data_IF_691610595559
#
_entry.id   IF_691610595559
#
_cell.length_a   1.000
_cell.length_b   1.000
_cell.length_c   1.000
_cell.angle_alpha   90.00
_cell.angle_beta   90.00
_cell.angle_gamma   90.00
#
_symmetry.space_group_name_H-M   'P 1'
#
loop_
_entity.id
_entity.type
_entity.pdbx_description
1 polymer ?
#
# COMPACT_ATOMS: atom_id res chain seq x y z
N UNK A 1 -18.44 6.89 -16.08
CA UNK A 1 -17.39 6.84 -15.03
C UNK A 1 -17.56 6.46 -13.68
N UNK A 2 -17.33 5.52 -13.03
CA UNK A 2 -17.46 5.13 -12.08
C UNK A 2 -17.54 5.58 -10.87
N UNK A 3 -18.56 6.34 -10.57
CA UNK A 3 -18.36 7.31 -8.84
C UNK A 3 -18.12 6.10 -8.17
N UNK A 4 -17.59 6.90 -6.53
CA UNK A 4 -17.75 5.97 -5.64
C UNK A 4 -19.02 5.85 -4.95
N UNK A 5 -19.56 5.17 -4.31
CA UNK A 5 -20.68 5.44 -3.28
C UNK A 5 -20.28 5.96 -1.95
N UNK A 6 -20.72 6.77 -1.21
CA UNK A 6 -20.94 7.00 -0.18
C UNK A 6 -20.18 6.43 1.23
N UNK A 7 -19.91 5.04 1.50
CA UNK A 7 -19.58 4.12 1.64
C UNK A 7 -18.08 3.85 1.18
N UNK A 8 -17.68 3.71 0.40
CA UNK A 8 -16.90 3.23 -0.47
C UNK A 8 -15.79 4.46 -0.28
N UNK A 9 -16.09 6.01 -0.45
CA UNK A 9 -15.11 7.30 -0.16
C UNK A 9 -14.90 6.86 1.43
N UNK A 10 -15.80 6.70 2.22
CA UNK A 10 -15.30 6.42 4.02
C UNK A 10 -14.76 5.20 4.15
N UNK A 11 -14.19 4.42 3.43
CA UNK A 11 -13.34 3.27 3.28
C UNK A 11 -12.05 3.91 3.03
N UNK A 12 -12.04 4.52 1.82
CA UNK A 12 -10.84 4.84 0.96
C UNK A 12 -10.34 5.80 1.93
N UNK A 13 -11.22 7.11 2.73
CA UNK A 13 -10.40 7.94 3.39
C UNK A 13 -9.81 7.29 4.48
N UNK A 14 -9.99 6.04 5.54
CA UNK A 14 -9.83 5.52 6.57
C UNK A 14 -8.57 4.48 6.15
N UNK A 15 -8.65 3.81 5.16
CA UNK A 15 -7.60 3.10 3.94
C UNK A 15 -6.14 4.20 3.85
N UNK A 16 -6.45 5.11 3.49
CA UNK A 16 -5.33 6.06 3.24
C UNK A 16 -4.89 6.74 4.16
N UNK A 17 -5.21 7.14 5.86
CA UNK A 17 -5.22 7.28 7.09
C UNK A 17 -4.65 6.49 7.93
N UNK A 18 -5.05 4.95 7.84
CA UNK A 18 -4.22 4.08 8.30
C UNK A 18 -2.68 3.56 7.17
N UNK A 19 -3.19 3.83 6.22
CA UNK A 19 -1.90 3.78 5.11
C UNK A 19 -0.31 4.60 5.65
N UNK A 20 -0.89 5.68 5.77
CA UNK A 20 0.39 6.70 6.40
C UNK A 20 0.92 6.50 7.22
N UNK A 21 0.47 5.60 8.94
CA UNK A 21 1.45 5.41 9.52
C UNK A 21 2.03 3.46 9.52
N UNK A 22 1.67 2.93 8.47
CA UNK A 22 1.82 1.99 8.02
C UNK A 22 3.26 2.04 6.95
N UNK A 23 3.23 3.08 6.37
CA UNK A 23 4.18 2.65 5.14
C UNK A 23 5.45 4.01 6.09
N UNK A 24 5.14 4.59 7.21
CA UNK A 24 6.43 5.50 7.91
C UNK A 24 6.64 4.33 8.71
N UNK A 25 6.26 2.87 9.62
CA UNK A 25 6.61 2.41 10.61
C UNK A 25 6.84 0.90 10.02
N UNK A 26 6.67 0.68 8.68
CA UNK A 26 6.83 -0.88 8.30
C UNK A 26 7.47 -0.70 6.89
N UNK A 27 6.87 0.24 5.91
CA UNK A 27 7.83 -0.04 4.87
C UNK A 27 8.53 0.90 4.69
N UNK A 28 9.41 1.76 5.28
CA UNK A 28 10.26 2.62 5.59
C UNK A 28 11.44 1.49 6.16
N UNK A 29 10.58 1.09 6.63
CA UNK A 29 12.08 -0.09 6.45
C UNK A 29 13.02 -1.13 5.85
N UNK A 30 12.33 -0.96 4.64
CA UNK A 30 13.12 -1.41 3.34
C UNK A 30 14.40 -0.41 3.22
N UNK A 31 14.36 0.88 3.40
CA UNK A 31 14.79 1.76 3.01
C UNK A 31 15.94 2.28 3.94
N UNK A 32 15.14 2.32 4.99
CA UNK A 32 15.99 3.18 6.26
C UNK A 32 16.66 1.61 7.23
N UNK A 33 18.02 2.00 7.25
CA UNK A 33 18.81 1.38 8.20
C UNK A 33 18.16 0.95 9.35
N UNK A 34 18.20 -0.34 10.16
CA UNK A 34 17.74 -0.59 11.51
C UNK A 34 17.72 0.24 12.48
N UNK A 35 19.00 0.85 12.80
CA UNK A 35 19.59 1.78 13.59
C UNK A 35 18.90 3.09 13.59
N UNK A 36 18.60 3.11 12.28
CA UNK A 36 17.77 4.86 12.55
C UNK A 36 16.00 4.51 12.22
N UNK A 37 15.93 2.82 12.23
CA UNK A 37 14.41 3.26 11.99
C UNK A 37 13.35 2.98 13.17
N UNK A 38 12.30 4.03 13.26
CA UNK A 38 11.71 4.09 14.68
C UNK A 38 10.66 2.73 15.12
N UNK A 39 10.34 2.28 13.98
CA UNK A 39 10.52 0.92 14.65
C UNK A 39 10.74 -0.45 14.52
N UNK A 40 11.83 -0.25 14.73
CA UNK A 40 12.37 -1.50 13.91
C UNK A 40 11.96 -2.97 15.04
N UNK A 41 11.98 -2.93 16.57
CA UNK A 41 11.34 -4.15 17.05
C UNK A 41 10.08 -4.48 16.52
N UNK A 42 9.17 -3.42 15.86
CA UNK A 42 7.60 -3.93 15.42
C UNK A 42 7.90 -5.04 13.78
N UNK A 43 9.03 -4.34 13.36
CA UNK A 43 9.24 -4.89 11.97
C UNK A 43 9.72 -6.31 12.33
N UNK A 44 10.69 -6.00 13.07
CA UNK A 44 11.08 -7.58 13.68
C UNK A 44 10.76 -8.83 13.78
N UNK A 45 9.50 -8.62 14.80
CA UNK A 45 8.46 -8.87 14.99
C UNK A 45 7.36 -9.25 14.05
N UNK A 46 7.11 -8.95 12.88
CA UNK A 46 6.32 -8.54 12.01
C UNK A 46 7.10 -9.60 10.80
N UNK A 47 8.74 -9.89 10.38
CA UNK A 47 9.43 -10.27 9.75
C UNK A 47 9.25 -11.90 10.40
N UNK A 48 9.78 -12.26 11.80
CA UNK A 48 9.68 -13.54 12.40
C UNK A 48 8.61 -14.14 12.78
N UNK A 49 6.54 -13.13 12.85
CA UNK A 49 5.78 -13.90 13.02
C UNK A 49 5.49 -14.22 11.54
N UNK A 50 5.83 -13.66 10.47
CA UNK A 50 5.17 -14.26 8.93
C UNK A 50 6.00 -14.62 8.32
N UNK A 51 7.33 -14.79 8.32
CA UNK A 51 8.52 -15.53 7.95
C UNK A 51 9.28 -14.54 6.54
N UNK A 52 8.67 -12.98 6.88
CA UNK A 52 8.94 -12.17 5.82
C UNK A 52 10.00 -11.80 5.21
N UNK A 53 10.59 -12.52 4.20
CA UNK A 53 11.77 -12.24 3.57
C UNK A 53 12.03 -11.28 2.72
N UNK A 54 11.05 -10.87 2.30
CA UNK A 54 11.23 -9.43 1.48
C UNK A 54 11.57 -8.73 2.30
N UNK A 55 10.78 -8.25 3.39
CA UNK A 55 11.63 -7.78 4.37
C UNK A 55 12.58 -7.43 5.18
N UNK A 56 13.22 -8.83 5.04
CA UNK A 56 14.82 -9.40 5.79
C UNK A 56 15.48 -8.69 4.84
N UNK A 57 15.86 -9.60 3.38
CA UNK A 57 16.48 -9.01 2.32
C UNK A 57 16.80 -7.52 1.63
N UNK A 58 15.50 -7.26 1.45
CA UNK A 58 15.07 -5.97 1.18
C UNK A 58 15.86 -5.63 0.09
N UNK A 59 14.83 -6.62 -1.45
CA UNK A 59 16.01 -6.53 -2.55
C UNK A 59 15.62 -5.36 -3.46
N UNK A 60 16.87 -5.49 -4.06
CA UNK A 60 17.39 -3.80 -4.54
C UNK A 60 15.80 -3.26 -5.77
N UNK A 61 15.45 -4.09 -6.29
CA UNK A 61 13.70 -3.62 -6.99
C UNK A 61 12.84 -3.38 -5.69
N UNK A 62 12.55 -3.89 -4.50
CA UNK A 62 11.50 -3.50 -3.33
C UNK A 62 12.42 -2.47 -2.81
N UNK A 63 13.35 -2.09 -2.63
CA UNK A 63 14.23 -0.72 -2.00
C UNK A 63 13.65 0.30 -2.94
N UNK A 64 13.65 0.47 -4.15
CA UNK A 64 13.06 1.49 -4.91
C UNK A 64 11.48 1.80 -5.17
N UNK A 65 10.93 0.46 -5.62
CA UNK A 65 9.66 0.74 -5.19
C UNK A 65 9.24 1.26 -4.18
N UNK A 66 10.04 1.15 -2.62
CA UNK A 66 9.17 1.69 -1.31
C UNK A 66 9.93 3.09 -1.43
N UNK A 67 11.66 3.54 -2.44
CA UNK A 67 11.56 4.97 -2.33
C UNK A 67 10.40 5.72 -2.83
N UNK A 68 9.91 5.12 -4.20
CA UNK A 68 9.06 5.83 -4.66
C UNK A 68 7.67 6.04 -4.09
N UNK A 69 7.43 5.05 -3.14
CA UNK A 69 6.12 5.18 -2.22
C UNK A 69 6.40 6.10 -1.30
N UNK A 70 7.38 6.18 -0.21
CA UNK A 70 7.99 7.32 0.96
C UNK A 70 8.16 8.83 0.37
N UNK A 71 8.52 9.01 -1.42
CA UNK A 71 8.38 9.93 -1.79
C UNK A 71 7.53 10.87 -2.50
N UNK A 72 6.55 9.78 -3.19
CA UNK A 72 5.55 10.26 -3.91
C UNK A 72 4.24 9.93 -3.51
N UNK A 73 4.05 8.58 -3.09
CA UNK A 73 2.93 7.94 -2.76
C UNK A 73 1.95 8.71 -1.25
N UNK A 74 3.55 8.77 -0.37
CA UNK A 74 3.32 8.69 1.05
C UNK A 74 2.51 10.57 0.86
N UNK A 75 2.79 11.37 0.10
CA UNK A 75 2.44 12.56 0.24
C UNK A 75 1.11 12.47 -0.41
N UNK A 76 0.62 11.82 -1.26
CA UNK A 76 -0.29 11.49 -2.13
C UNK A 76 -1.49 11.13 -1.23
N UNK A 77 -0.90 10.25 -0.02
CA UNK A 77 -2.03 9.47 0.71
C UNK A 77 -2.59 10.71 1.42
N UNK A 78 -1.95 11.41 2.12
CA UNK A 78 -2.46 12.73 2.99
C UNK A 78 -3.62 13.83 2.11
N UNK A 79 -2.99 14.05 0.92
CA UNK A 79 -3.95 14.77 -0.29
C UNK A 79 -5.45 13.92 -0.57
N UNK A 80 -5.29 12.25 -0.65
CA UNK A 80 -6.82 11.63 -1.00
C UNK A 80 -7.06 11.40 -0.04
N UNK A 81 -7.19 10.87 1.17
CA UNK A 81 -7.39 11.51 2.32
C UNK A 81 -8.40 13.13 2.74
N UNK A 82 -7.51 13.94 2.50
CA UNK A 82 -8.35 14.87 2.37
C UNK A 82 -9.48 15.10 1.36
N UNK A 83 -9.12 14.95 -0.02
CA UNK A 83 -10.46 15.09 -0.74
C UNK A 83 -11.09 13.93 -0.97
N UNK A 84 -10.85 13.04 -0.04
CA UNK A 84 -12.08 11.68 0.33
C UNK A 84 -13.08 12.61 1.68
N UNK A 85 -12.55 13.09 2.21
CA UNK A 85 -13.99 13.68 3.04
C UNK A 85 -14.99 14.32 2.96
N UNK A 86 -16.45 13.72 3.17
CA UNK A 86 -17.57 14.01 3.01
C UNK A 86 -17.89 15.89 2.92
N UNK A 87 -17.76 16.23 1.91
CA UNK A 87 -18.25 17.35 2.13
C UNK A 87 -19.54 17.53 1.00
N UNK A 88 -20.59 18.59 1.36
CA UNK A 88 -21.65 18.86 0.85
C UNK A 88 -21.41 19.98 -0.23
N UNK A 89 -21.89 20.15 -1.57
CA UNK A 89 -21.97 21.29 -2.24
C UNK A 89 -23.84 21.76 -2.67
N UNK A 90 -23.71 22.84 -2.59
CA UNK A 90 -24.72 24.03 -2.19
C UNK A 90 -25.12 23.94 -3.11
N UNK A 91 -24.74 24.89 -4.50
CA UNK A 91 -24.99 25.13 -5.41
C UNK A 91 -24.25 24.76 -6.56
N UNK A 92 -25.54 25.29 -7.57
CA UNK A 92 -24.75 24.64 -9.06
C UNK A 92 -23.80 24.63 -9.24
N UNK A 93 -22.95 25.83 -9.43
CA UNK A 93 -21.66 26.32 -9.24
C UNK A 93 -20.36 25.60 -9.11
N UNK A 94 -20.69 25.56 -7.77
CA UNK A 94 -19.92 24.20 -6.67
C UNK A 94 -20.12 23.31 -7.25
N UNK A 95 -21.54 22.74 -8.00
CA UNK A 95 -21.45 21.19 -8.23
C UNK A 95 -20.87 20.95 -9.22
N UNK A 96 -20.17 21.47 -10.52
CA UNK A 96 -19.40 21.56 -11.48
C UNK A 96 -18.38 21.78 -11.20
N UNK A 97 -17.73 22.49 -10.42
CA UNK A 97 -15.74 22.60 -9.89
C UNK A 97 -15.78 21.01 -9.22
N UNK A 98 -16.81 20.83 -8.18
CA UNK A 98 -16.56 19.40 -7.47
C UNK A 98 -16.56 18.20 -8.82
N UNK A 99 -17.59 17.93 -9.56
CA UNK A 99 -17.03 17.01 -10.18
C UNK A 99 -15.47 17.11 -10.89
N UNK A 100 -15.75 18.33 -11.26
CA UNK A 100 -13.82 18.24 -12.49
C UNK A 100 -13.07 18.29 -10.99
N UNK A 101 -12.92 18.23 -9.96
CA UNK A 101 -12.21 18.29 -8.91
C UNK A 101 -12.27 16.56 -8.35
N UNK A 102 -13.37 15.88 -8.69
CA UNK A 102 -13.31 14.78 -8.74
C UNK A 102 -13.42 13.64 -10.13
N UNK A 103 -13.31 14.13 -10.97
CA UNK A 103 -12.79 13.58 -12.21
C UNK A 103 -11.09 13.54 -12.03
N UNK A 104 -10.25 14.61 -11.85
CA UNK A 104 -8.97 14.80 -11.49
C UNK A 104 -8.31 13.45 -10.20
N UNK A 105 -9.58 13.78 -9.02
CA UNK A 105 -8.99 13.06 -8.24
C UNK A 105 -9.14 11.67 -8.66
N UNK A 106 -9.92 11.03 -8.67
CA UNK A 106 -10.12 9.63 -10.01
C UNK A 106 -9.16 9.24 -10.43
N UNK A 107 -8.57 10.12 -11.69
CA UNK A 107 -7.31 9.98 -12.82
C UNK A 107 -6.38 9.86 -11.54
N UNK A 108 -6.09 10.67 -10.62
CA UNK A 108 -4.92 10.00 -9.73
C UNK A 108 -4.72 8.77 -8.94
N UNK A 109 -5.80 8.30 -8.30
CA UNK A 109 -6.53 7.56 -7.56
C UNK A 109 -6.19 6.64 -8.20
N UNK A 110 -6.34 6.00 -9.82
CA UNK A 110 -6.29 4.84 -10.51
C UNK A 110 -4.76 5.04 -10.83
N UNK A 111 -3.84 5.81 -11.27
CA UNK A 111 -2.48 5.78 -10.87
C UNK A 111 -1.61 5.32 -9.86
N UNK A 112 -2.67 5.64 -8.59
CA UNK A 112 -2.01 4.89 -7.38
C UNK A 112 -1.87 3.84 -7.43
N UNK A 113 -3.69 3.45 -8.13
CA UNK A 113 -4.00 2.00 -7.90
C UNK A 113 -3.31 1.11 -8.74
N UNK A 114 -3.10 1.36 -10.01
CA UNK A 114 -2.23 0.67 -10.73
C UNK A 114 -0.94 0.15 -9.83
N UNK A 115 0.11 1.19 -9.25
CA UNK A 115 1.30 1.33 -8.98
C UNK A 115 1.55 0.07 -7.72
N UNK A 116 0.32 0.58 -6.97
CA UNK A 116 0.72 -0.40 -5.70
C UNK A 116 0.05 -1.50 -6.22
N UNK A 117 -1.20 -1.61 -6.86
CA UNK A 117 -1.48 -3.33 -6.98
C UNK A 117 -0.42 -4.18 -7.63
N UNK A 118 0.36 -3.38 -9.24
CA UNK A 118 1.28 -4.00 -9.41
C UNK A 118 2.67 -4.37 -8.71
N UNK A 119 2.94 -3.24 -7.69
CA UNK A 119 3.95 -3.60 -6.84
C UNK A 119 3.97 -4.38 -5.71
N UNK A 120 2.86 -4.84 -5.02
CA UNK A 120 2.20 -6.01 -4.63
C UNK A 120 2.11 -7.25 -5.08
N UNK A 121 1.76 -6.67 -6.38
CA UNK A 121 1.54 -8.15 -7.23
C UNK A 121 3.43 -9.19 -7.79
N UNK A 122 4.02 -8.12 -7.67
CA UNK A 122 5.72 -8.57 -7.79
C UNK A 122 5.92 -9.03 -6.36
N UNK A 123 5.67 -8.58 -5.84
CA UNK A 123 5.61 -9.16 -4.07
C UNK A 123 5.41 -10.75 -4.05
N UNK A 124 3.98 -10.81 -4.07
CA UNK A 124 3.71 -12.14 -4.04
C UNK A 124 3.99 -13.02 -5.01
N UNK A 125 4.39 -13.03 -6.35
CA UNK A 125 5.25 -13.63 -7.41
C UNK A 125 6.10 -14.06 -6.83
N UNK A 126 7.07 -12.90 -5.96
CA UNK A 126 8.13 -13.60 -5.58
C UNK A 126 8.23 -14.56 -4.22
N UNK A 127 7.41 -14.45 -3.42
CA UNK A 127 7.27 -14.98 -2.30
C UNK A 127 6.54 -16.45 -2.80
N UNK A 128 5.75 -16.77 -3.87
CA UNK A 128 5.48 -18.07 -4.56
C UNK A 128 6.30 -18.66 -5.00
N UNK A 129 7.16 -17.73 -5.85
CA UNK A 129 8.81 -18.81 -6.31
C UNK A 129 9.54 -18.62 -5.41
N UNK A 130 10.29 -17.77 -4.97
CA UNK A 130 11.85 -17.56 -3.87
C UNK A 130 11.19 -17.90 -2.85
N UNK A 131 10.07 -17.95 -1.86
CA UNK A 131 10.04 -17.88 -0.58
C UNK A 131 10.57 -18.92 0.34
N UNK A 132 11.51 -18.17 1.86
CA UNK A 132 12.29 -19.01 1.93
C UNK A 132 12.52 -18.38 3.73
N UNK A 133 12.87 -18.77 4.57
CA UNK A 133 12.98 -18.34 5.84
C UNK A 133 13.73 -17.37 6.33
N UNK A 134 13.22 -16.18 6.84
CA UNK A 134 14.61 -15.31 7.11
C UNK A 134 16.01 -15.63 7.42
N UNK A 135 15.68 -16.52 8.95
CA UNK A 135 16.77 -16.30 9.93
C UNK A 135 17.80 -18.07 9.33
N UNK A 136 17.04 -18.84 8.32
CA UNK A 136 17.71 -20.25 7.68
C UNK A 136 17.04 -19.68 6.61
N UNK A 137 18.38 -19.11 5.44
CA UNK A 137 17.80 -19.17 4.05
C UNK A 137 17.77 -20.48 3.03
N UNK A 138 18.55 -20.94 3.16
CA UNK A 138 18.75 -22.42 2.79
C UNK A 138 17.30 -23.22 3.12
N UNK A 139 16.51 -22.90 4.17
CA UNK A 139 14.77 -23.75 4.10
C UNK A 139 13.98 -22.94 3.38
N UNK A 140 13.60 -23.25 2.31
CA UNK A 140 12.44 -22.82 1.59
C UNK A 140 11.32 -23.19 2.14
N UNK A 141 10.45 -22.01 2.13
CA UNK A 141 9.05 -21.78 2.55
C UNK A 141 8.18 -23.27 2.49
N UNK A 142 7.24 -23.70 3.53
CA UNK A 142 6.19 -24.88 3.31
C UNK A 142 4.95 -24.08 2.59
N UNK A 143 3.90 -24.89 1.75
CA UNK A 143 2.85 -23.97 1.26
C UNK A 143 2.17 -22.82 1.73
N UNK A 144 1.73 -23.77 2.85
CA UNK A 144 0.84 -23.42 4.32
C UNK A 144 1.53 -21.57 4.76
N UNK A 145 3.07 -21.37 4.80
CA UNK A 145 3.73 -20.55 5.23
C UNK A 145 3.99 -19.38 3.92
N UNK A 146 3.61 -19.87 2.77
CA UNK A 146 3.78 -19.19 1.52
C UNK A 146 2.46 -18.50 1.64
N UNK A 147 1.37 -19.53 1.95
CA UNK A 147 -0.57 -18.86 1.45
C UNK A 147 -0.25 -18.02 3.01
N UNK A 148 0.24 -17.92 3.83
CA UNK A 148 -0.13 -17.35 5.14
C UNK A 148 0.78 -15.66 5.00
N UNK A 149 1.84 -15.64 4.36
CA UNK A 149 2.75 -14.35 4.15
C UNK A 149 1.60 -14.28 2.73
N UNK A 150 1.33 -14.24 1.53
CA UNK A 150 0.62 -14.17 0.75
C UNK A 150 -0.63 -13.26 0.86
N UNK A 151 -1.37 -13.84 2.10
CA UNK A 151 -2.63 -13.04 2.81
C UNK A 151 -2.25 -11.64 3.83
N UNK A 152 -1.31 -11.54 4.05
CA UNK A 152 -0.83 -10.41 4.42
C UNK A 152 -0.21 -9.27 3.34
N UNK A 153 -0.02 -9.44 2.51
CA UNK A 153 0.11 -9.46 0.97
C UNK A 153 -1.60 -8.88 0.21
N UNK A 154 -1.99 -9.68 0.48
CA UNK A 154 -3.24 -9.92 -0.39
C UNK A 154 -4.02 -8.46 -0.19
N UNK A 155 -4.43 -8.13 1.19
CA UNK A 155 -5.10 -6.58 1.46
C UNK A 155 -4.71 -5.80 0.18
N UNK A 156 -3.41 -5.28 0.24
CA UNK A 156 -2.83 -3.88 -0.08
C UNK A 156 -2.39 -4.67 -1.59
N UNK A 157 -2.75 -5.64 -2.16
CA UNK A 157 -3.16 -5.81 -3.44
C UNK A 157 -4.66 -5.59 -4.30
N UNK A 158 -5.38 -6.31 -3.30
CA UNK A 158 -6.77 -6.34 -3.69
C UNK A 158 -7.76 -4.35 -3.64
N UNK A 159 -7.38 -4.01 -2.43
CA UNK A 159 -7.67 -2.51 -2.11
C UNK A 159 -6.73 -1.44 -3.04
N UNK A 160 -6.03 -1.61 -3.27
CA UNK A 160 -5.49 -0.84 -4.95
C UNK A 160 -6.14 -0.79 -6.24
N UNK A 161 -6.12 -2.24 -6.56
CA UNK A 161 -6.52 -2.64 -7.57
C UNK A 161 -7.93 -2.39 -7.82
N UNK A 162 -8.85 -2.36 -7.00
CA UNK A 162 -10.02 -1.91 -7.01
C UNK A 162 -10.43 -0.59 -7.35
N UNK A 163 -9.51 0.26 -7.25
CA UNK A 163 -9.14 1.70 -7.14
C UNK A 163 -8.86 1.90 -9.18
N UNK A 164 -8.66 1.42 -9.63
CA UNK A 164 -8.36 0.82 -11.16
C UNK A 164 -9.69 1.11 -11.57
N UNK A 165 -10.66 0.17 -10.81
CA UNK A 165 -12.29 0.23 -12.38
C UNK A 165 -13.26 1.44 -11.41
N UNK A 166 -12.16 2.57 -10.75
CA UNK A 166 -13.12 4.03 -10.86
C UNK A 166 -13.66 4.65 -12.12
#
# INVERSE_FOLDING_TARGET
MARFSLGERKFYYYYFLLHIPITLLIDSSVVVPPEYHPASKLVEWHIAQNNDFLLWEKPNWLYWFVVIELVVQLPLFAKFALALRPSQATNSQEKDEKLEKENKLNRWLRIYGLNASFTTLICMITIWQRGYHPFFPTQPLQIDEKIQLLLVYLPTFLIPLRLCFL
#
